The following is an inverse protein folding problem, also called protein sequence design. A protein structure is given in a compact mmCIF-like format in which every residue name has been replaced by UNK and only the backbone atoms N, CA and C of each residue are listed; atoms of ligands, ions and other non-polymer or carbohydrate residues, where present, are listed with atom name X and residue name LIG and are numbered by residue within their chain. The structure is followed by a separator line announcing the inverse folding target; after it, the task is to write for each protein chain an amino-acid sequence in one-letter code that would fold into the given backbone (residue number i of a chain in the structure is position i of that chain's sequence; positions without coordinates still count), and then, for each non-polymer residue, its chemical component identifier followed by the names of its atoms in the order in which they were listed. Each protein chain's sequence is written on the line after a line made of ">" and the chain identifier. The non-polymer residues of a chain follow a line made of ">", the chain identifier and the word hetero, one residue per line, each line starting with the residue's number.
data_IF_187652983503
#
_entry.id   IF_187652983503
#
_cell.length_a   1.000
_cell.length_b   1.000
_cell.length_c   1.000
_cell.angle_alpha   90.00
_cell.angle_beta   90.00
_cell.angle_gamma   90.00
#
_symmetry.space_group_name_H-M   'P 1'
#
loop_
_entity.id
_entity.type
_entity.pdbx_description
1 polymer ?
#
# COMPACT_ATOMS: atom_id res chain seq x y z
N UNK A 1 14.52 -58.69 33.49
CA UNK A 1 15.68 -59.60 32.38
C UNK A 1 16.15 -58.50 32.10
N UNK A 2 17.60 -57.79 32.25
CA UNK A 2 18.47 -57.43 31.39
C UNK A 2 19.32 -58.41 30.96
N UNK A 3 20.76 -58.64 30.39
CA UNK A 3 21.39 -57.22 30.39
C UNK A 3 21.82 -57.13 28.62
N UNK A 4 22.73 -56.10 28.53
CA UNK A 4 24.36 -56.14 28.20
C UNK A 4 24.80 -55.71 26.53
N UNK A 5 25.67 -54.33 27.41
CA UNK A 5 26.65 -53.75 26.50
C UNK A 5 27.78 -54.54 26.35
N UNK A 6 28.67 -54.85 25.17
CA UNK A 6 29.50 -53.82 25.59
C UNK A 6 30.66 -52.91 24.32
N UNK A 7 30.99 -52.25 24.89
CA UNK A 7 32.53 -51.37 25.33
C UNK A 7 33.55 -51.42 24.01
N UNK A 8 34.25 -50.34 23.74
CA UNK A 8 35.08 -49.85 23.60
C UNK A 8 36.12 -50.25 22.33
N UNK A 9 36.49 -49.44 21.71
CA UNK A 9 38.21 -49.27 21.48
C UNK A 9 38.61 -47.44 21.26
N UNK A 10 39.24 -47.16 21.61
CA UNK A 10 39.89 -45.90 21.30
C UNK A 10 41.46 -46.22 20.12
N UNK A 11 41.64 -45.32 19.28
CA UNK A 11 42.86 -44.86 18.85
C UNK A 11 43.00 -43.10 18.49
N UNK A 12 43.97 -43.07 19.42
CA UNK A 12 44.42 -41.64 18.70
C UNK A 12 45.90 -41.83 17.32
N UNK A 13 46.00 -41.03 16.67
CA UNK A 13 47.15 -40.35 16.32
C UNK A 13 47.04 -38.99 15.73
N UNK A 14 47.69 -37.87 16.01
CA UNK A 14 48.42 -36.73 15.86
C UNK A 14 49.54 -37.05 15.25
N UNK A 15 50.60 -36.35 14.99
CA UNK A 15 50.55 -34.95 13.74
C UNK A 15 51.22 -34.65 13.04
N UNK A 16 51.10 -33.80 11.91
CA UNK A 16 52.44 -33.29 11.09
C UNK A 16 52.26 -31.98 10.91
N UNK A 17 52.47 -30.98 10.89
CA UNK A 17 52.91 -29.63 10.47
C UNK A 17 53.41 -29.43 8.78
N UNK A 18 53.25 -28.43 8.42
CA UNK A 18 53.70 -27.87 6.99
C UNK A 18 53.44 -26.62 6.52
N UNK A 19 53.73 -25.60 6.87
CA UNK A 19 54.46 -24.49 6.21
C UNK A 19 55.01 -24.32 4.80
N UNK A 20 54.27 -23.48 3.87
CA UNK A 20 54.70 -22.90 3.03
C UNK A 20 54.02 -22.01 2.00
N UNK A 21 54.71 -20.20 2.49
CA UNK A 21 54.37 -19.22 1.68
C UNK A 21 55.01 -19.71 0.35
N UNK A 22 54.03 -19.14 -0.72
CA UNK A 22 54.33 -18.47 -1.86
C UNK A 22 53.80 -17.58 -2.14
N UNK A 23 54.26 -16.13 -2.13
CA UNK A 23 53.51 -15.15 -2.79
C UNK A 23 53.52 -15.15 -4.16
N UNK A 24 52.35 -14.95 -5.10
CA UNK A 24 52.45 -14.66 -6.54
C UNK A 24 51.49 -13.47 -6.86
N UNK A 25 52.03 -12.27 -7.20
CA UNK A 25 51.32 -10.75 -7.88
C UNK A 25 50.47 -11.84 -9.23
N UNK A 26 49.31 -11.19 -9.08
CA UNK A 26 48.82 -11.38 -10.85
C UNK A 26 47.55 -10.58 -11.13
N UNK A 27 48.16 -9.25 -11.48
CA UNK A 27 47.21 -8.29 -11.91
C UNK A 27 46.07 -8.99 -13.11
N UNK A 28 44.45 -8.76 -12.69
CA UNK A 28 43.17 -9.07 -12.92
C UNK A 28 42.03 -7.96 -13.35
N UNK A 29 42.31 -7.54 -14.48
CA UNK A 29 41.46 -6.43 -15.11
C UNK A 29 40.13 -6.76 -13.94
N UNK A 30 39.75 -5.66 -13.45
CA UNK A 30 38.30 -5.58 -12.91
C UNK A 30 37.03 -5.13 -14.02
N UNK A 31 36.29 -5.68 -14.22
CA UNK A 31 35.28 -5.77 -14.76
C UNK A 31 34.17 -4.90 -13.65
N UNK A 32 34.14 -3.65 -13.79
CA UNK A 32 33.19 -3.29 -13.13
C UNK A 32 31.77 -3.34 -13.43
N UNK A 33 31.36 -4.23 -12.94
CA UNK A 33 29.91 -4.56 -12.42
C UNK A 33 28.80 -3.23 -12.05
N UNK A 34 29.20 -2.43 -12.35
CA UNK A 34 27.95 -1.19 -12.42
C UNK A 34 26.27 -1.54 -12.16
N UNK A 35 26.08 -2.54 -11.14
CA UNK A 35 24.62 -2.80 -10.89
C UNK A 35 24.72 -1.48 -9.88
N UNK A 36 23.59 -0.91 -10.36
CA UNK A 36 22.91 0.31 -9.55
C UNK A 36 22.11 -0.53 -8.84
N UNK A 37 22.09 -0.08 -7.59
CA UNK A 37 21.64 -0.90 -6.79
C UNK A 37 20.62 0.47 -6.62
N UNK A 38 19.40 -0.37 -6.73
CA UNK A 38 17.93 0.32 -6.87
C UNK A 38 17.98 0.32 -4.97
N UNK A 39 18.07 1.80 -4.62
CA UNK A 39 17.99 2.06 -3.35
C UNK A 39 16.76 1.53 -2.84
N UNK A 40 16.38 0.83 -1.49
CA UNK A 40 15.25 0.16 -0.66
C UNK A 40 15.16 1.49 -0.32
N UNK A 41 14.12 1.95 0.11
CA UNK A 41 13.87 2.78 0.96
C UNK A 41 13.57 2.26 2.40
N UNK A 42 14.50 2.27 3.01
CA UNK A 42 14.52 1.12 4.47
C UNK A 42 13.55 1.99 5.62
N UNK A 43 12.40 1.47 5.60
CA UNK A 43 11.21 2.13 6.47
C UNK A 43 12.14 2.71 7.64
N UNK A 44 13.37 2.97 7.93
CA UNK A 44 13.88 3.10 9.37
C UNK A 44 14.55 4.52 8.97
N UNK A 45 15.04 4.83 7.63
CA UNK A 45 15.62 6.30 7.00
C UNK A 45 15.16 7.59 7.79
N UNK A 46 15.71 7.90 8.71
CA UNK A 46 15.31 9.67 8.43
C UNK A 46 15.10 10.63 7.25
N UNK A 47 15.77 10.28 6.55
CA UNK A 47 15.96 10.92 5.36
C UNK A 47 14.58 11.58 4.42
N UNK A 48 14.51 12.61 3.94
CA UNK A 48 13.49 13.38 3.63
C UNK A 48 13.25 12.16 2.58
N UNK A 49 11.91 12.40 1.97
CA UNK A 49 11.33 11.86 1.12
C UNK A 49 12.22 12.39 -0.33
N UNK A 50 13.12 11.26 -0.75
CA UNK A 50 13.25 11.69 -2.28
C UNK A 50 12.10 10.40 -3.51
N UNK A 51 11.40 10.83 -4.63
CA UNK A 51 11.03 10.57 -5.29
C UNK A 51 11.60 9.23 -6.24
N UNK A 52 11.59 7.98 -6.11
CA UNK A 52 12.62 7.17 -7.04
C UNK A 52 12.70 7.29 -8.39
N UNK A 53 11.60 8.18 -8.99
CA UNK A 53 10.87 8.58 -10.19
C UNK A 53 10.87 9.75 -10.61
N UNK A 54 11.20 10.55 -11.77
CA UNK A 54 10.59 12.01 -11.95
C UNK A 54 9.25 11.80 -11.70
N UNK A 55 9.08 13.10 -11.35
CA UNK A 55 7.47 13.20 -10.46
C UNK A 55 6.96 14.49 -11.85
N UNK A 56 6.04 13.70 -12.58
CA UNK A 56 5.15 14.69 -13.59
C UNK A 56 3.83 14.90 -12.89
N UNK A 57 2.89 15.76 -13.81
CA UNK A 57 1.27 15.89 -13.78
C UNK A 57 0.79 14.81 -13.27
N UNK A 58 -0.21 14.23 -12.48
CA UNK A 58 -1.13 13.17 -12.43
C UNK A 58 -1.45 13.14 -11.38
N UNK A 59 -2.02 11.70 -10.88
CA UNK A 59 -2.75 11.08 -9.57
C UNK A 59 -2.38 9.96 -9.41
N UNK A 60 -1.94 9.64 -8.01
CA UNK A 60 -1.62 7.93 -8.29
C UNK A 60 -2.46 7.95 -6.76
N UNK A 61 -3.26 6.81 -6.19
CA UNK A 61 -4.57 5.92 -5.79
C UNK A 61 -4.24 4.68 -5.42
N UNK A 62 -3.81 4.06 -4.08
CA UNK A 62 -3.41 3.02 -3.04
C UNK A 62 -4.97 2.52 -2.59
N UNK A 63 -6.37 2.37 -3.22
CA UNK A 63 -7.29 1.71 -2.95
C UNK A 63 -7.09 0.21 -2.14
N UNK A 64 -7.35 0.33 -0.82
CA UNK A 64 -7.29 -0.42 -0.01
C UNK A 64 -8.60 -0.77 0.78
N UNK A 65 -8.75 -2.14 0.63
CA UNK A 65 -9.91 -2.56 1.07
C UNK A 65 -9.86 -3.69 2.02
N UNK A 66 -10.95 -3.48 3.33
CA UNK A 66 -10.78 -4.23 4.48
C UNK A 66 -11.48 -5.58 3.75
N UNK A 67 -10.65 -7.12 4.34
CA UNK A 67 -11.17 -8.21 3.99
C UNK A 67 -11.23 -8.96 4.89
N UNK A 68 -11.66 -8.31 6.76
CA UNK A 68 -11.09 -8.80 8.14
C UNK A 68 -12.20 -9.47 7.94
N UNK A 69 -12.57 -10.39 9.35
CA UNK A 69 -14.04 -11.36 9.50
C UNK A 69 -14.97 -10.87 9.86
N UNK A 70 -15.07 -9.41 9.94
CA UNK A 70 -16.50 -8.44 10.70
C UNK A 70 -16.70 -8.40 9.14
N UNK A 71 -15.65 -7.62 8.13
CA UNK A 71 -16.39 -7.98 6.69
C UNK A 71 -17.38 -8.80 6.16
N UNK A 72 -17.62 -9.89 6.59
CA UNK A 72 -18.51 -10.92 6.26
C UNK A 72 -19.85 -11.04 6.69
N UNK A 73 -19.89 -10.09 7.78
CA UNK A 73 -21.30 -9.80 8.03
C UNK A 73 -22.11 -8.83 7.50
N UNK A 74 -23.55 -8.92 7.39
CA UNK A 74 -24.54 -7.71 6.64
C UNK A 74 -24.30 -6.57 6.93
N UNK A 75 -24.22 -5.65 5.64
CA UNK A 75 -24.21 -4.44 5.70
C UNK A 75 -25.49 -3.92 6.79
N UNK A 76 -25.83 -2.93 7.16
CA UNK A 76 -27.22 -2.29 7.53
C UNK A 76 -27.64 -1.89 6.74
N UNK A 77 -29.30 -2.22 6.77
CA UNK A 77 -29.89 -2.25 5.99
C UNK A 77 -29.93 -3.05 4.32
N UNK A 78 -28.79 -3.99 4.52
CA UNK A 78 -28.29 -4.33 3.06
C UNK A 78 -28.54 -6.02 3.46
N UNK A 79 -29.19 -6.99 3.10
CA UNK A 79 -28.94 -8.93 3.03
C UNK A 79 -27.31 -9.31 2.80
N UNK A 80 -26.66 -8.17 1.95
CA UNK A 80 -25.34 -8.37 1.65
C UNK A 80 -24.49 -8.31 2.54
N UNK A 81 -23.52 -8.73 2.51
CA UNK A 81 -22.53 -8.81 3.15
C UNK A 81 -21.35 -7.21 2.66
N UNK A 82 -21.05 -6.46 3.85
CA UNK A 82 -20.30 -5.61 3.66
C UNK A 82 -18.69 -5.64 2.69
N UNK A 83 -18.06 -6.32 2.95
CA UNK A 83 -17.74 -6.96 1.78
C UNK A 83 -17.95 -6.95 0.27
N UNK A 84 -19.43 -7.57 -0.09
CA UNK A 84 -19.81 -7.22 -1.66
C UNK A 84 -20.46 -5.79 -1.66
N UNK A 85 -20.54 -5.05 -0.53
CA UNK A 85 -21.23 -3.93 -0.95
C UNK A 85 -19.67 -2.70 -1.03
N UNK A 86 -19.02 -3.25 -0.17
CA UNK A 86 -17.74 -2.27 -0.17
C UNK A 86 -17.24 -2.58 -1.88
N UNK A 87 -17.14 -3.75 -2.72
CA UNK A 87 -16.77 -4.09 -3.65
C UNK A 87 -17.31 -3.53 -4.59
N UNK A 88 -18.78 -3.14 -4.87
CA UNK A 88 -19.43 -2.38 -5.84
C UNK A 88 -19.23 -0.97 -5.41
N UNK A 89 -19.15 -0.93 -4.38
CA UNK A 89 -19.05 0.80 -4.38
C UNK A 89 -17.86 1.44 -4.66
N UNK A 90 -16.58 0.72 -4.27
CA UNK A 90 -15.63 1.03 -5.28
C UNK A 90 -15.54 0.49 -6.78
N UNK A 91 -15.80 -0.69 -6.91
CA UNK A 91 -16.25 -0.54 -8.92
C UNK A 91 -16.86 1.03 -9.19
N UNK A 92 -18.42 1.39 -8.41
CA UNK A 92 -19.18 2.62 -8.82
C UNK A 92 -18.21 3.86 -9.25
N UNK A 93 -16.84 3.53 -8.78
CA UNK A 93 -16.12 4.61 -8.45
C UNK A 93 -15.47 5.12 -9.84
N UNK A 94 -14.94 4.10 -10.46
CA UNK A 94 -14.77 3.73 -11.74
C UNK A 94 -15.36 4.57 -13.07
N UNK A 95 -16.94 5.18 -12.59
CA UNK A 95 -17.84 5.57 -13.65
C UNK A 95 -17.04 7.13 -13.66
N UNK A 96 -16.68 7.59 -12.63
CA UNK A 96 -16.25 8.90 -11.87
C UNK A 96 -14.86 8.98 -12.73
N UNK A 97 -13.67 8.01 -12.71
CA UNK A 97 -12.35 8.00 -13.20
C UNK A 97 -12.75 7.78 -14.78
N UNK A 98 -13.52 7.43 -15.32
CA UNK A 98 -13.64 7.46 -16.98
C UNK A 98 -13.66 8.56 -17.53
N UNK A 99 -15.29 9.68 -16.37
CA UNK A 99 -15.81 10.13 -16.79
C UNK A 99 -14.45 11.39 -16.71
N UNK A 100 -13.86 11.23 -15.81
CA UNK A 100 -12.61 12.34 -15.55
C UNK A 100 -11.33 11.85 -16.47
N UNK A 101 -10.97 11.07 -17.06
CA UNK A 101 -9.83 10.81 -17.81
C UNK A 101 -10.32 10.52 -19.43
N UNK A 102 -11.95 10.48 -19.74
CA UNK A 102 -12.23 11.36 -21.26
C UNK A 102 -12.07 12.85 -21.32
N UNK A 103 -12.43 13.97 -19.62
CA UNK A 103 -12.29 14.87 -20.28
C UNK A 103 -10.79 15.58 -19.83
N UNK A 104 -10.26 15.18 -19.75
CA UNK A 104 -8.67 15.27 -18.79
C UNK A 104 -7.51 14.00 -19.16
N UNK A 105 -7.40 13.81 -20.76
CA UNK A 105 -6.71 12.61 -21.26
C UNK A 105 -5.07 12.96 -20.97
N UNK A 106 -4.49 14.56 -20.78
CA UNK A 106 -3.51 15.47 -20.58
C UNK A 106 -2.74 15.09 -18.92
N UNK A 107 -3.99 14.47 -18.08
CA UNK A 107 -3.98 14.20 -16.37
C UNK A 107 -3.74 12.89 -16.14
N UNK A 108 -2.75 12.27 -16.02
CA UNK A 108 -2.74 10.97 -16.02
C UNK A 108 -3.17 10.48 -14.50
N UNK A 109 -4.38 9.39 -14.34
CA UNK A 109 -4.91 8.84 -13.25
C UNK A 109 -3.81 7.48 -13.44
N UNK A 110 -3.39 6.92 -11.76
CA UNK A 110 -2.87 5.67 -12.06
C UNK A 110 -3.76 5.39 -10.60
N UNK A 111 -3.84 4.13 -10.42
CA UNK A 111 -4.67 3.06 -9.66
C UNK A 111 -4.21 1.96 -9.00
N UNK A 112 -3.90 1.52 -7.74
CA UNK A 112 -3.51 0.50 -7.28
C UNK A 112 -4.80 -0.26 -6.65
N UNK A 113 -4.72 -1.53 -6.43
CA UNK A 113 -5.56 -2.04 -5.59
C UNK A 113 -5.02 -3.19 -4.57
N UNK A 114 -5.13 -3.33 -3.58
CA UNK A 114 -4.58 -3.89 -2.01
C UNK A 114 -5.68 -4.43 -1.61
N UNK A 115 -6.01 -5.60 -1.29
CA UNK A 115 -7.10 -5.94 0.10
C UNK A 115 -6.14 -6.33 1.35
N UNK A 116 -6.38 -6.33 2.52
CA UNK A 116 -6.03 -6.20 4.16
C UNK A 116 -6.97 -7.01 5.17
N UNK A 117 -6.73 -8.29 5.95
CA UNK A 117 -6.69 -8.34 7.21
C UNK A 117 -5.82 -8.82 8.10
N UNK A 118 -5.61 -9.97 8.37
CA UNK A 118 -3.96 -10.07 9.32
C UNK A 118 -3.17 -10.19 8.33
N UNK A 119 -3.08 -10.50 7.00
CA UNK A 119 -2.02 -10.02 5.89
C UNK A 119 -2.45 -9.19 4.88
N UNK A 120 -1.56 -8.69 4.23
CA UNK A 120 -1.80 -7.34 3.21
C UNK A 120 -1.25 -8.26 1.47
N UNK A 121 -2.41 -7.82 0.76
CA UNK A 121 -2.40 -8.42 -0.61
C UNK A 121 -1.99 -7.57 -1.44
N UNK A 122 -1.79 -7.36 -2.29
CA UNK A 122 -1.78 -6.56 -3.75
C UNK A 122 -2.45 -7.19 -4.72
N UNK A 123 -3.23 -6.75 -4.74
CA UNK A 123 -4.42 -7.40 -6.22
C UNK A 123 -3.78 -6.65 -7.42
N UNK A 124 -3.38 -5.39 -7.89
CA UNK A 124 -2.87 -5.00 -8.43
C UNK A 124 -2.10 -3.70 -8.06
N UNK A 125 -0.43 -3.57 -8.60
CA UNK A 125 0.23 -2.48 -8.14
C UNK A 125 -0.27 -1.20 -9.08
N UNK A 126 0.02 -0.13 -8.24
CA UNK A 126 -0.36 0.85 -9.30
C UNK A 126 -0.02 1.24 -10.41
N UNK A 127 -0.66 1.31 -10.76
CA UNK A 127 -0.58 1.52 -12.47
C UNK A 127 -1.65 2.73 -13.60
N UNK A 128 -1.08 2.94 -14.79
CA UNK A 128 -1.83 3.85 -15.55
C UNK A 128 -3.79 2.69 -15.27
N UNK A 129 -4.58 3.69 -14.96
CA UNK A 129 -5.58 3.60 -14.97
C UNK A 129 -6.52 3.06 -16.36
N UNK A 130 -7.00 1.67 -15.89
CA UNK A 130 -7.54 0.60 -16.73
C UNK A 130 -8.79 -0.19 -15.87
N UNK A 131 -10.26 0.36 -16.63
CA UNK A 131 -11.39 -0.07 -16.00
C UNK A 131 -11.28 -1.58 -15.51
N UNK A 132 -11.05 -2.38 -16.63
CA UNK A 132 -11.11 -3.97 -16.92
C UNK A 132 -10.20 -4.29 -16.19
N UNK A 133 -8.72 -3.98 -16.49
CA UNK A 133 -8.01 -4.63 -15.12
C UNK A 133 -8.28 -4.38 -13.51
N UNK A 134 -8.49 -3.40 -13.35
CA UNK A 134 -9.17 -2.67 -12.49
C UNK A 134 -10.43 -3.73 -11.91
N UNK A 135 -11.63 -4.00 -12.40
CA UNK A 135 -12.59 -5.15 -12.40
C UNK A 135 -12.31 -6.55 -12.22
N UNK A 136 -11.15 -6.94 -13.28
CA UNK A 136 -10.66 -8.22 -12.91
C UNK A 136 -9.97 -8.25 -11.55
N UNK A 137 -9.36 -7.39 -11.23
CA UNK A 137 -8.57 -7.68 -10.07
C UNK A 137 -9.46 -7.28 -8.34
N UNK A 138 -10.27 -6.51 -8.63
CA UNK A 138 -11.77 -6.53 -7.34
C UNK A 138 -12.19 -7.67 -7.83
N UNK A 139 -12.22 -8.45 -8.54
CA UNK A 139 -12.82 -10.16 -8.79
C UNK A 139 -11.71 -11.11 -8.10
N UNK A 140 -11.02 -10.69 -7.78
CA UNK A 140 -10.04 -11.55 -6.90
C UNK A 140 -9.56 -11.12 -5.59
N UNK A 141 -10.26 -10.49 -5.11
CA UNK A 141 -10.77 -10.32 -3.56
C UNK A 141 -11.14 -11.36 -2.71
N UNK A 142 -9.75 -11.58 -1.75
CA UNK A 142 -9.62 -12.37 -0.85
C UNK A 142 -11.48 -12.49 -0.27
N UNK A 143 -11.71 -13.63 -0.01
CA UNK A 143 -12.95 -13.99 1.13
C UNK A 143 -12.84 -13.52 2.48
N UNK A 144 -13.54 -12.29 3.12
CA UNK A 144 -13.15 -12.38 4.15
C UNK A 144 -12.49 -13.15 5.35
N UNK A 145 -12.04 -12.55 6.15
CA UNK A 145 -11.25 -13.61 7.22
C UNK A 145 -10.36 -13.03 8.06
N UNK A 146 -10.09 -13.57 9.89
CA UNK A 146 -8.56 -13.26 10.21
C UNK A 146 -8.97 -11.69 10.84
N UNK A 147 -8.50 -11.00 11.67
CA UNK A 147 -7.97 -9.67 11.68
C UNK A 147 -8.04 -8.51 11.18
N UNK A 148 -7.59 -7.25 11.18
CA UNK A 148 -7.62 -6.25 10.45
C UNK A 148 -6.21 -5.33 10.92
N UNK A 149 -4.98 -5.06 9.86
CA UNK A 149 -4.23 -4.85 9.67
C UNK A 149 -3.90 -3.57 8.81
N UNK A 150 -4.57 -2.42 9.40
CA UNK A 150 -4.75 -1.42 8.78
C UNK A 150 -3.19 -0.88 8.42
N UNK A 151 -2.60 -0.14 9.66
CA UNK A 151 -1.27 0.07 9.51
C UNK A 151 -0.22 -0.74 8.19
N UNK A 152 -0.23 -1.89 8.20
CA UNK A 152 0.45 -2.53 7.23
C UNK A 152 -0.01 -2.77 6.23
N UNK A 153 -1.27 -2.20 5.77
CA UNK A 153 -1.71 -2.44 4.62
C UNK A 153 -0.94 -0.63 4.14
N UNK A 154 -1.10 0.54 4.72
CA UNK A 154 -0.73 1.68 4.90
C UNK A 154 0.67 1.46 3.96
N UNK A 155 1.64 0.44 5.19
CA UNK A 155 3.03 0.69 4.82
C UNK A 155 3.00 -0.38 2.98
N UNK A 156 2.45 -1.56 3.20
CA UNK A 156 2.67 -2.16 1.74
C UNK A 156 2.39 -1.25 0.90
N UNK A 157 1.60 -0.43 1.07
CA UNK A 157 0.88 0.26 -0.31
C UNK A 157 2.21 1.37 -0.67
N UNK A 158 2.56 2.14 0.27
CA UNK A 158 3.49 3.09 0.04
C UNK A 158 4.29 3.34 -1.05
N UNK A 159 5.32 1.92 -0.74
CA UNK A 159 6.55 1.90 -2.04
C UNK A 159 6.00 1.81 -3.47
N UNK A 160 4.71 1.54 -3.51
CA UNK A 160 4.30 1.61 -4.92
C UNK A 160 3.72 3.28 -5.30
N UNK A 161 3.46 4.09 -4.29
CA UNK A 161 3.04 5.57 -4.78
C UNK A 161 4.19 6.25 -4.50
N UNK A 162 5.14 5.84 -4.20
CA UNK A 162 6.82 6.31 -4.12
C UNK A 162 6.93 6.77 -5.34
N UNK A 163 6.99 5.14 -6.07
CA UNK A 163 7.44 4.71 -7.79
C UNK A 163 6.33 5.13 -8.61
N UNK A 164 5.14 5.90 -8.42
CA UNK A 164 3.95 6.40 -9.15
C UNK A 164 4.79 7.21 -10.24
N UNK A 165 5.46 8.05 -9.89
CA UNK A 165 5.97 9.47 -11.03
C UNK A 165 5.23 10.42 -11.21
N UNK A 166 4.01 10.43 -9.75
CA UNK A 166 3.57 11.83 -9.88
C UNK A 166 2.99 12.68 -9.15
N UNK A 167 3.18 13.55 -9.08
CA UNK A 167 3.15 14.58 -7.81
C UNK A 167 1.89 14.43 -6.84
N UNK A 168 0.74 13.70 -7.18
CA UNK A 168 -0.02 13.72 -6.21
C UNK A 168 -0.60 12.41 -6.13
N UNK A 169 -0.58 11.80 -4.36
CA UNK A 169 -0.67 10.76 -4.03
C UNK A 169 -1.59 10.45 -2.88
N UNK A 170 -2.42 9.10 -2.92
CA UNK A 170 -3.81 9.22 -1.92
C UNK A 170 -3.57 8.03 -1.27
N UNK A 171 -3.82 7.56 -0.26
CA UNK A 171 -3.65 6.38 0.35
C UNK A 171 -5.38 6.09 0.32
N UNK A 172 -6.08 5.51 -0.15
CA UNK A 172 -7.95 5.39 0.30
C UNK A 172 -8.08 4.38 1.21
N UNK A 173 -8.72 3.98 1.78
CA UNK A 173 -9.01 2.78 2.84
C UNK A 173 -10.47 2.85 2.99
N UNK A 174 -10.97 1.65 2.92
CA UNK A 174 -12.05 1.15 3.09
C UNK A 174 -12.26 0.04 4.82
N UNK A 175 -12.73 0.42 5.85
CA UNK A 175 -12.95 -0.48 6.72
C UNK A 175 -13.93 -0.61 7.31
N UNK A 176 -14.52 -1.57 8.16
CA UNK A 176 -15.24 -1.59 9.37
C UNK A 176 -14.89 -1.94 10.40
N UNK A 177 -13.73 -1.58 10.74
CA UNK A 177 -13.17 -2.11 12.07
C UNK A 177 -11.74 -1.08 12.54
N UNK A 178 -11.67 -1.48 14.26
CA UNK A 178 -9.74 -1.13 14.20
C UNK A 178 -9.00 -1.73 13.94
N UNK A 179 -8.01 -1.56 14.05
CA UNK A 179 -6.11 -1.81 13.93
C UNK A 179 -6.42 -3.29 14.91
N UNK A 180 -6.67 -4.44 14.36
CA UNK A 180 -6.43 -5.78 15.18
C UNK A 180 -5.12 -6.29 15.39
N UNK A 181 -4.34 -5.85 13.98
CA UNK A 181 -2.60 -6.48 13.59
C UNK A 181 -1.97 -5.75 13.14
N UNK A 182 -0.64 -6.39 13.22
CA UNK A 182 -0.05 -5.10 13.02
C UNK A 182 0.60 -4.30 13.44
N UNK A 183 0.76 -3.42 12.59
CA UNK A 183 1.63 -2.08 12.99
C UNK A 183 0.45 -0.69 13.39
N UNK A 184 0.64 -0.20 14.20
CA UNK A 184 -0.64 1.00 14.62
C UNK A 184 -0.88 1.87 13.06
N UNK A 185 -1.77 2.20 12.50
CA UNK A 185 -2.37 3.28 12.10
C UNK A 185 -1.91 4.24 12.14
N UNK A 186 -1.99 4.98 13.30
CA UNK A 186 -1.53 6.10 13.13
C UNK A 186 -0.03 6.54 13.37
N UNK A 187 0.48 5.76 13.96
CA UNK A 187 2.18 5.49 13.97
C UNK A 187 2.81 5.33 12.34
N UNK A 188 1.78 4.63 11.57
CA UNK A 188 2.12 4.66 9.73
C UNK A 188 1.77 5.78 9.18
N UNK A 189 0.81 6.14 9.63
CA UNK A 189 -0.15 7.47 8.70
C UNK A 189 1.12 8.61 9.50
N UNK A 190 1.49 8.59 10.55
CA UNK A 190 2.65 10.11 11.08
C UNK A 190 4.02 9.85 9.67
N UNK A 191 4.65 8.44 9.80
CA UNK A 191 5.37 8.49 9.01
C UNK A 191 5.49 8.97 7.94
N UNK A 192 4.21 8.30 7.14
CA UNK A 192 4.18 8.40 5.66
C UNK A 192 4.38 10.19 5.65
N UNK A 193 3.46 10.74 6.25
CA UNK A 193 3.10 12.04 6.23
C UNK A 193 4.39 12.79 6.52
N UNK A 194 5.10 12.40 7.48
CA UNK A 194 6.26 13.56 7.44
C UNK A 194 7.56 12.89 6.85
N UNK A 195 7.70 11.73 6.16
CA UNK A 195 8.37 11.42 5.13
C UNK A 195 7.85 11.68 4.05
N UNK A 196 6.85 11.95 3.75
CA UNK A 196 6.75 12.75 2.07
C UNK A 196 6.13 13.86 2.38
N UNK A 197 6.91 14.99 3.42
CA UNK A 197 6.23 16.25 3.24
C UNK A 197 5.19 16.50 2.70
N UNK A 198 4.19 15.64 3.53
CA UNK A 198 3.06 15.99 3.15
C UNK A 198 2.30 15.74 1.85
N UNK A 199 3.39 14.59 0.76
CA UNK A 199 2.89 14.67 -0.73
C UNK A 199 1.88 13.36 -1.00
N UNK A 200 1.65 12.93 0.29
CA UNK A 200 1.28 11.20 0.29
C UNK A 200 -0.38 12.14 1.70
N UNK A 201 -1.65 12.04 0.53
CA UNK A 201 -2.76 12.15 1.69
C UNK A 201 -3.24 10.69 1.90
N UNK A 202 -3.87 10.37 3.25
CA UNK A 202 -4.56 9.37 3.80
C UNK A 202 -5.48 9.63 3.95
N UNK A 203 -6.99 8.83 3.30
CA UNK A 203 -8.37 9.13 3.48
C UNK A 203 -9.19 8.05 4.09
N UNK A 204 -9.56 8.00 4.73
CA UNK A 204 -10.35 6.71 5.72
C UNK A 204 -12.17 6.70 4.89
N UNK A 205 -12.81 5.79 4.62
CA UNK A 205 -13.61 5.24 4.97
C UNK A 205 -14.54 4.40 6.06
N UNK A 206 -15.08 5.14 7.17
CA UNK A 206 -15.58 4.47 8.24
C UNK A 206 -16.69 3.55 8.17
N UNK A 207 -16.55 2.41 7.48
CA UNK A 207 -18.11 1.67 7.40
C UNK A 207 -18.15 0.61 8.18
N UNK A 208 -19.67 1.61 8.87
CA UNK A 208 -20.43 0.78 9.67
C UNK A 208 -19.62 0.41 11.32
N UNK A 209 -18.43 1.71 11.37
CA UNK A 209 -17.87 1.93 12.21
C UNK A 209 -17.66 3.41 12.82
N UNK A 210 -17.13 3.42 13.91
CA UNK A 210 -17.12 5.20 14.10
C UNK A 210 -15.83 5.72 13.84
N UNK A 211 -15.92 7.00 12.91
CA UNK A 211 -15.02 7.66 11.97
C UNK A 211 -14.22 8.36 13.20
N UNK A 212 -14.22 8.85 14.72
CA UNK A 212 -13.80 9.24 15.73
C UNK A 212 -12.44 8.17 16.04
N UNK A 213 -12.36 6.69 15.70
CA UNK A 213 -11.23 5.99 15.94
C UNK A 213 -10.10 6.22 14.83
N UNK A 214 -10.31 7.24 13.65
CA UNK A 214 -9.36 7.59 12.68
C UNK A 214 -9.55 9.32 12.90
N UNK A 215 -9.46 9.47 14.12
CA UNK A 215 -9.46 11.75 13.94
C UNK A 215 -8.49 11.79 13.81
N UNK A 216 -7.29 10.92 14.35
CA UNK A 216 -5.82 11.27 14.01
C UNK A 216 -5.38 11.44 12.61
N UNK A 217 -5.97 10.88 11.32
CA UNK A 217 -5.97 11.27 10.15
C UNK A 217 -6.05 13.09 10.12
N UNK A 218 -6.81 14.10 10.79
CA UNK A 218 -6.65 15.12 10.76
C UNK A 218 -5.85 15.69 10.95
N UNK A 219 -4.71 15.18 11.65
CA UNK A 219 -3.32 15.47 12.25
C UNK A 219 -1.72 15.35 11.33
N UNK A 220 -2.80 14.92 10.45
CA UNK A 220 -1.86 14.00 8.75
C UNK A 220 -1.80 14.78 7.46
N UNK A 221 -2.91 15.86 7.91
CA UNK A 221 -3.48 16.58 6.44
C UNK A 221 -4.57 15.05 6.03
N UNK A 222 -5.21 14.81 6.77
CA UNK A 222 -6.08 13.00 6.12
C UNK A 222 -7.18 13.54 6.50
N UNK A 223 -7.88 12.75 6.09
CA UNK A 223 -9.65 12.78 6.07
C UNK A 223 -10.39 11.74 6.55
N UNK A 224 -11.22 11.71 7.46
CA UNK A 224 -12.33 10.13 7.19
C UNK A 224 -13.87 10.56 7.40
N UNK A 225 -14.59 9.39 6.46
CA UNK A 225 -15.99 10.09 6.47
C UNK A 225 -16.76 8.64 7.40
N UNK A 226 -17.57 8.62 7.75
CA UNK A 226 -18.44 7.57 8.51
C UNK A 226 -19.36 7.34 7.03
N UNK A 227 -19.59 5.86 7.27
CA UNK A 227 -20.78 5.69 6.46
C UNK A 227 -21.49 4.44 7.21
N UNK A 228 -22.84 4.34 7.65
CA UNK A 228 -23.53 3.53 8.25
C UNK A 228 -24.13 2.59 7.64
N UNK A 229 -24.16 2.88 6.03
CA UNK A 229 -25.32 1.94 5.01
C UNK A 229 -24.43 1.47 4.08
N UNK A 230 -24.68 0.60 3.12
CA UNK A 230 -24.22 0.91 1.32
C UNK A 230 -24.11 2.23 0.51
N UNK A 231 -25.12 2.86 1.00
CA UNK A 231 -25.54 4.11 0.00
C UNK A 231 -24.69 5.46 0.34
N UNK A 232 -24.56 5.26 2.12
CA UNK A 232 -23.55 6.08 2.79
C UNK A 232 -21.97 5.62 1.91
N UNK A 233 -22.17 4.54 2.00
CA UNK A 233 -20.79 4.15 1.98
C UNK A 233 -20.34 5.03 0.51
N UNK A 234 -21.53 4.54 -0.61
CA UNK A 234 -21.18 5.08 -2.09
C UNK A 234 -20.99 6.41 -1.99
N UNK A 235 -21.85 7.27 -1.72
CA UNK A 235 -21.77 8.76 -1.54
C UNK A 235 -20.43 9.30 -0.85
N UNK A 236 -19.68 8.59 0.63
CA UNK A 236 -18.70 8.97 1.32
C UNK A 236 -17.47 8.68 0.29
N UNK A 237 -17.21 7.40 -0.43
CA UNK A 237 -16.57 7.28 -1.15
C UNK A 237 -16.54 8.49 -2.55
N UNK A 238 -17.63 8.67 -3.06
CA UNK A 238 -17.67 9.97 -4.37
C UNK A 238 -17.23 10.99 -4.00
N UNK A 239 -17.45 11.20 -2.73
CA UNK A 239 -17.37 12.09 -2.15
C UNK A 239 -16.03 12.72 -1.72
N UNK A 240 -14.80 11.49 -1.47
CA UNK A 240 -13.62 11.44 -1.69
C UNK A 240 -13.09 11.55 -3.09
N UNK A 241 -13.50 10.50 -3.31
CA UNK A 241 -12.50 10.41 -5.06
C UNK A 241 -12.74 11.69 -5.44
N UNK A 242 -14.18 11.67 -5.99
CA UNK A 242 -14.24 13.11 -7.15
C UNK A 242 -14.43 14.35 -6.09
N UNK A 243 -14.55 14.60 -4.74
CA UNK A 243 -14.76 15.73 -4.37
C UNK A 243 -13.71 16.66 -4.03
N UNK A 244 -12.17 15.37 -3.60
CA UNK A 244 -10.89 16.02 -3.26
C UNK A 244 -9.85 15.51 -4.27
N UNK A 245 -10.07 14.02 -4.45
CA UNK A 245 -8.65 13.68 -5.18
C UNK A 245 -8.91 13.56 -6.77
N UNK A 246 -10.00 14.00 -7.46
CA UNK A 246 -10.25 14.39 -8.97
C UNK A 246 -10.27 15.62 -9.19
N UNK A 247 -10.84 16.14 -8.24
CA UNK A 247 -10.93 17.92 -8.00
C UNK A 247 -9.55 18.42 -8.02
N UNK A 248 -8.70 18.35 -6.70
CA UNK A 248 -7.86 18.92 -7.05
C UNK A 248 -6.44 18.60 -7.82
N UNK A 249 -7.47 17.69 -8.99
CA UNK A 249 -6.61 17.36 -10.15
C UNK A 249 -6.61 18.87 -10.89
N UNK A 250 -8.05 18.89 -11.16
CA UNK A 250 -8.74 20.18 -12.07
C UNK A 250 -7.63 21.21 -11.70
N UNK A 251 -8.13 21.37 -10.39
CA UNK A 251 -7.00 22.82 -9.85
C UNK A 251 -5.40 23.22 -10.13
N UNK A 252 -4.94 21.84 -10.20
CA UNK A 252 -3.67 21.79 -10.55
C UNK A 252 -3.25 22.33 -12.31
N UNK A 253 -4.07 22.22 -12.96
CA UNK A 253 -4.18 22.18 -14.54
C UNK A 253 -4.76 23.76 -14.65
N UNK A 254 -5.21 24.65 -14.17
CA UNK A 254 -5.31 25.83 -14.10
C UNK A 254 -4.32 27.21 -13.51
N UNK A 255 -3.47 26.51 -12.70
CA UNK A 255 -2.64 27.08 -12.54
C UNK A 255 -1.34 27.52 -13.14
N UNK A 256 -1.10 27.03 -14.26
CA UNK A 256 0.16 26.57 -15.18
C UNK A 256 0.08 28.44 -15.90
N UNK A 257 0.88 29.41 -15.63
CA UNK A 257 0.99 30.53 -15.96
C UNK A 257 0.90 30.33 -17.81
N UNK A 258 0.37 30.61 -18.50
CA UNK A 258 0.23 30.94 -19.83
C UNK A 258 1.84 31.09 -20.28
N UNK A 259 2.37 30.14 -20.90
CA UNK A 259 3.65 30.86 -21.31
C UNK A 259 4.27 32.04 -22.61
N UNK A 260 4.00 33.09 -21.79
CA UNK A 260 4.55 34.52 -22.82
C UNK A 260 5.80 34.00 -24.06
#
# INVERSE_FOLDING_TARGET
>A
MTPRFPSLRRGLLAPAIGVLLVTAYACASGRHDDRAAAGRNDPTSSAPYQAEVEEGLGAAVAILIDTSGSMSQNAPGDQRSKYVVAQEAVEAMLDATDAFVTRRPDFPIKIGLYSFSSSVHTLRPIQPYDRDAIRSALAKLPRPGGGTGIGDALREARPDLYRAGVFRKYLLVVTDGENTHGSEPEAVAREIWGKSEGAVQVYFVAFDTSPEKFAFLKDVGGDVIGAGTGGELRTALDGIYTGKILAEAVDAGEREPAKK
#
